data_IF_816663002315
#
_entry.id   IF_816663002315
#
_cell.length_a   1.000
_cell.length_b   1.000
_cell.length_c   1.000
_cell.angle_alpha   90.00
_cell.angle_beta   90.00
_cell.angle_gamma   90.00
#
_symmetry.space_group_name_H-M   'P 1'
#
loop_
_entity.id
_entity.type
_entity.pdbx_description
1 polymer ?
2 polymer ?
3 non-polymer ?
4 non-polymer ?
5 water ?
#
# COMPACT_ATOMS: atom_id res chain seq x y z
N UNK A 1 2.76 10.63 -23.69
CA UNK A 1 4.01 10.05 -23.13
C UNK A 1 3.75 9.63 -21.69
N UNK A 2 4.26 8.47 -21.32
CA UNK A 2 4.17 7.95 -19.94
C UNK A 2 5.32 8.50 -19.10
N UNK A 3 5.01 8.97 -17.90
CA UNK A 3 6.01 9.38 -16.90
C UNK A 3 6.09 8.27 -15.84
N UNK A 4 7.28 7.87 -15.42
CA UNK A 4 7.42 6.92 -14.30
C UNK A 4 7.74 7.75 -13.07
N UNK A 5 6.77 7.89 -12.15
CA UNK A 5 6.98 8.73 -10.98
C UNK A 5 8.25 8.26 -10.28
N UNK A 6 9.01 9.20 -9.73
CA UNK A 6 10.36 8.91 -9.21
C UNK A 6 10.28 7.78 -8.18
N UNK A 7 9.20 7.72 -7.39
CA UNK A 7 9.09 6.74 -6.29
C UNK A 7 9.22 5.30 -6.78
N UNK A 8 8.73 5.04 -8.00
CA UNK A 8 8.74 3.71 -8.61
C UNK A 8 10.22 3.32 -8.84
N UNK A 9 11.05 4.25 -9.32
CA UNK A 9 12.48 4.05 -9.59
C UNK A 9 13.23 3.96 -8.26
N UNK A 10 12.82 4.74 -7.26
CA UNK A 10 13.53 4.92 -5.98
C UNK A 10 13.53 3.57 -5.25
N UNK A 11 12.50 2.73 -5.48
CA UNK A 11 12.35 1.39 -4.84
C UNK A 11 12.88 0.28 -5.77
N UNK A 12 13.37 0.62 -6.96
CA UNK A 12 14.06 -0.30 -7.91
C UNK A 12 13.05 -1.25 -8.57
N UNK A 13 11.82 -0.78 -8.75
CA UNK A 13 10.77 -1.51 -9.48
C UNK A 13 11.23 -1.71 -10.92
N UNK A 14 11.70 -0.69 -11.68
CA UNK A 14 11.98 -0.90 -13.10
C UNK A 14 12.98 -2.03 -13.42
N UNK A 15 13.98 -2.28 -12.56
CA UNK A 15 14.94 -3.40 -12.75
C UNK A 15 14.14 -4.71 -12.83
N UNK A 16 13.08 -4.87 -12.03
CA UNK A 16 12.27 -6.10 -12.04
C UNK A 16 11.37 -6.14 -13.27
N UNK A 17 10.78 -5.02 -13.67
CA UNK A 17 9.93 -4.96 -14.89
C UNK A 17 10.67 -5.54 -16.09
N UNK A 18 11.92 -5.15 -16.28
CA UNK A 18 12.76 -5.56 -17.44
C UNK A 18 12.98 -7.08 -17.47
N UNK A 19 12.91 -7.75 -16.31
CA UNK A 19 13.13 -9.21 -16.17
C UNK A 19 11.83 -9.97 -16.38
N UNK A 20 10.71 -9.27 -16.56
CA UNK A 20 9.38 -9.87 -16.71
C UNK A 20 8.61 -9.97 -15.42
N UNK A 21 9.05 -9.32 -14.31
CA UNK A 21 8.29 -9.29 -13.04
C UNK A 21 7.54 -7.97 -12.89
N UNK A 22 6.23 -8.03 -13.10
CA UNK A 22 5.33 -6.84 -13.24
C UNK A 22 4.09 -7.02 -12.36
N UNK A 23 3.97 -8.12 -11.58
CA UNK A 23 2.82 -8.37 -10.71
C UNK A 23 1.71 -9.18 -11.39
N UNK A 24 1.97 -9.81 -12.53
CA UNK A 24 0.94 -10.55 -13.30
C UNK A 24 0.35 -11.61 -12.39
N UNK A 25 -0.98 -11.70 -12.41
CA UNK A 25 -1.77 -12.74 -11.71
C UNK A 25 -1.63 -12.56 -10.19
N UNK A 26 -1.14 -11.42 -9.68
CA UNK A 26 -1.16 -11.13 -8.22
C UNK A 26 -2.39 -10.23 -7.93
N UNK A 27 -3.23 -10.63 -6.98
CA UNK A 27 -4.49 -9.92 -6.67
C UNK A 27 -4.21 -8.97 -5.51
N UNK A 28 -4.41 -7.67 -5.75
CA UNK A 28 -4.11 -6.61 -4.75
C UNK A 28 -5.42 -5.88 -4.46
N UNK A 29 -5.88 -5.96 -3.21
CA UNK A 29 -7.05 -5.21 -2.72
C UNK A 29 -6.58 -3.83 -2.25
N UNK A 30 -7.06 -2.78 -2.92
CA UNK A 30 -6.86 -1.39 -2.44
C UNK A 30 -8.04 -1.08 -1.51
N UNK A 31 -7.81 -1.26 -0.22
CA UNK A 31 -8.84 -0.99 0.81
C UNK A 31 -8.80 0.50 1.12
N UNK A 32 -9.76 1.25 0.59
CA UNK A 32 -9.64 2.72 0.55
C UNK A 32 -10.98 3.32 0.11
N UNK A 33 -10.91 4.40 -0.65
CA UNK A 33 -12.12 5.18 -1.03
C UNK A 33 -12.72 4.67 -2.34
N UNK A 34 -12.26 3.53 -2.86
CA UNK A 34 -12.68 2.98 -4.17
C UNK A 34 -11.65 3.28 -5.23
N UNK A 35 -11.92 2.88 -6.47
CA UNK A 35 -11.04 3.12 -7.65
C UNK A 35 -11.93 3.42 -8.86
N UNK A 36 -11.67 4.53 -9.53
CA UNK A 36 -12.29 4.90 -10.82
C UNK A 36 -11.84 3.87 -11.88
N UNK A 37 -12.71 2.96 -12.26
CA UNK A 37 -12.48 1.89 -13.26
C UNK A 37 -12.51 2.43 -14.71
N UNK A 38 -12.96 3.68 -14.93
CA UNK A 38 -13.04 4.32 -16.27
C UNK A 38 -11.69 4.95 -16.63
N UNK A 39 -10.72 4.94 -15.71
CA UNK A 39 -9.42 5.60 -15.93
C UNK A 39 -8.63 4.84 -17.00
N UNK A 40 -8.15 5.51 -18.07
CA UNK A 40 -7.37 4.84 -19.09
C UNK A 40 -6.05 4.24 -18.60
N UNK A 41 -5.52 4.62 -17.45
CA UNK A 41 -4.23 4.05 -17.00
C UNK A 41 -4.43 3.04 -15.87
N UNK A 42 -5.66 2.61 -15.58
CA UNK A 42 -5.96 1.59 -14.57
C UNK A 42 -6.85 0.50 -15.15
N UNK A 43 -6.54 -0.75 -14.85
CA UNK A 43 -7.45 -1.87 -15.19
C UNK A 43 -7.91 -2.45 -13.87
N UNK A 44 -9.16 -2.19 -13.51
CA UNK A 44 -9.76 -2.74 -12.26
C UNK A 44 -10.33 -4.13 -12.53
N UNK A 45 -9.91 -5.13 -11.78
CA UNK A 45 -10.30 -6.56 -11.93
C UNK A 45 -11.66 -6.83 -11.28
N UNK A 46 -11.94 -6.13 -10.20
CA UNK A 46 -13.14 -6.39 -9.39
C UNK A 46 -13.09 -5.60 -8.09
N UNK A 47 -13.82 -6.06 -7.08
CA UNK A 47 -13.84 -5.37 -5.78
C UNK A 47 -15.23 -5.39 -5.18
N UNK A 48 -15.45 -4.50 -4.22
CA UNK A 48 -16.65 -4.45 -3.35
C UNK A 48 -16.67 -3.11 -2.64
N UNK A 49 -17.88 -2.60 -2.41
CA UNK A 49 -18.12 -1.46 -1.49
C UNK A 49 -18.79 -1.97 -0.22
N UNK A 50 -18.15 -1.66 0.90
CA UNK A 50 -18.63 -1.91 2.27
C UNK A 50 -19.16 -0.60 2.88
N UNK A 51 -19.38 0.44 2.05
CA UNK A 51 -19.95 1.72 2.51
C UNK A 51 -21.47 1.67 2.30
N UNK A 52 -22.23 1.79 3.41
CA UNK A 52 -23.69 1.73 3.38
C UNK A 52 -24.33 2.59 2.30
N UNK A 53 -23.99 3.88 2.26
CA UNK A 53 -24.67 4.86 1.38
C UNK A 53 -24.14 4.75 -0.07
N UNK A 54 -23.07 3.97 -0.31
CA UNK A 54 -22.27 4.04 -1.57
C UNK A 54 -22.11 2.62 -2.17
N UNK A 55 -22.99 2.22 -3.08
CA UNK A 55 -23.08 0.82 -3.56
C UNK A 55 -21.98 0.54 -4.59
N UNK A 56 -21.34 1.58 -5.15
CA UNK A 56 -20.42 1.39 -6.31
C UNK A 56 -18.98 1.55 -5.84
N UNK A 57 -18.12 0.50 -5.86
CA UNK A 57 -16.74 0.68 -5.42
C UNK A 57 -15.86 1.34 -6.49
N UNK A 58 -16.40 1.56 -7.68
CA UNK A 58 -15.68 2.14 -8.85
C UNK A 58 -15.92 3.65 -8.93
N UNK A 59 -16.67 4.20 -7.99
CA UNK A 59 -16.96 5.64 -7.86
C UNK A 59 -16.07 6.14 -6.72
N UNK A 60 -14.96 6.80 -7.05
CA UNK A 60 -14.03 7.29 -6.00
C UNK A 60 -14.33 8.76 -5.69
N UNK A 61 -15.11 9.00 -4.64
CA UNK A 61 -15.58 10.37 -4.29
C UNK A 61 -14.45 11.12 -3.58
N UNK A 62 -13.57 10.41 -2.87
CA UNK A 62 -12.51 11.09 -2.10
C UNK A 62 -11.25 11.37 -2.94
N UNK A 63 -11.16 10.85 -4.16
CA UNK A 63 -9.96 11.02 -5.05
C UNK A 63 -8.74 10.58 -4.24
N UNK A 64 -8.77 9.37 -3.71
CA UNK A 64 -7.69 8.89 -2.83
C UNK A 64 -7.36 7.45 -3.24
N UNK A 65 -8.36 6.56 -3.19
CA UNK A 65 -8.14 5.15 -3.55
C UNK A 65 -7.62 5.04 -4.96
N UNK A 66 -8.05 5.94 -5.84
CA UNK A 66 -7.62 5.91 -7.26
C UNK A 66 -6.12 6.19 -7.37
N UNK A 67 -5.64 7.14 -6.56
CA UNK A 67 -4.24 7.56 -6.53
C UNK A 67 -3.41 6.40 -5.99
N UNK A 68 -3.87 5.83 -4.88
CA UNK A 68 -3.20 4.64 -4.27
C UNK A 68 -3.10 3.54 -5.32
N UNK A 69 -4.19 3.27 -6.04
CA UNK A 69 -4.31 2.20 -7.03
C UNK A 69 -3.26 2.41 -8.12
N UNK A 70 -3.12 3.66 -8.58
CA UNK A 70 -2.18 3.99 -9.66
C UNK A 70 -0.73 3.82 -9.24
N UNK A 71 -0.39 4.05 -7.98
CA UNK A 71 0.98 3.75 -7.50
C UNK A 71 1.18 2.24 -7.48
N UNK A 72 0.15 1.50 -7.06
CA UNK A 72 0.23 0.01 -7.06
C UNK A 72 0.39 -0.47 -8.50
N UNK A 73 -0.48 -0.08 -9.45
CA UNK A 73 -0.64 -0.79 -10.73
C UNK A 73 -1.05 0.08 -11.91
N UNK A 74 -0.66 1.36 -11.99
CA UNK A 74 -0.93 2.12 -13.23
C UNK A 74 -0.26 1.34 -14.37
N UNK A 75 -0.96 1.27 -15.48
CA UNK A 75 -0.61 0.43 -16.64
C UNK A 75 0.64 0.95 -17.36
N UNK A 76 1.39 0.01 -17.91
CA UNK A 76 2.55 0.33 -18.77
C UNK A 76 2.02 0.54 -20.20
N UNK A 77 2.12 1.77 -20.67
CA UNK A 77 1.56 2.14 -21.99
C UNK A 77 2.22 3.47 -22.37
N UNK A 78 1.61 4.29 -23.21
CA UNK A 78 2.20 5.57 -23.61
C UNK A 78 1.51 6.76 -22.94
N UNK A 79 0.81 6.55 -21.82
CA UNK A 79 0.07 7.63 -21.11
C UNK A 79 0.40 7.60 -19.62
N UNK A 80 0.16 8.74 -18.97
CA UNK A 80 -0.10 8.76 -17.54
C UNK A 80 1.14 8.34 -16.80
N UNK A 81 0.99 7.46 -15.84
CA UNK A 81 2.12 7.09 -14.94
C UNK A 81 2.41 5.60 -15.12
N UNK A 82 3.12 5.01 -14.17
CA UNK A 82 3.41 3.56 -14.18
C UNK A 82 3.39 3.05 -12.74
N UNK A 83 2.62 1.99 -12.51
CA UNK A 83 2.52 1.33 -11.20
C UNK A 83 3.81 0.62 -10.84
N UNK A 84 3.99 0.35 -9.54
CA UNK A 84 5.12 -0.51 -9.10
C UNK A 84 4.89 -1.90 -9.70
N UNK A 85 3.64 -2.32 -9.76
CA UNK A 85 3.26 -3.66 -10.24
C UNK A 85 2.22 -3.48 -11.34
N UNK A 86 2.65 -3.01 -12.52
CA UNK A 86 1.70 -2.58 -13.55
C UNK A 86 0.81 -3.67 -14.16
N UNK A 87 1.10 -4.95 -13.90
CA UNK A 87 0.32 -6.12 -14.39
C UNK A 87 -0.56 -6.71 -13.30
N UNK A 88 -0.53 -6.13 -12.09
CA UNK A 88 -1.25 -6.66 -10.90
C UNK A 88 -2.74 -6.62 -11.21
N UNK A 89 -3.49 -7.57 -10.64
CA UNK A 89 -4.96 -7.59 -10.70
C UNK A 89 -5.46 -6.71 -9.56
N UNK A 90 -6.05 -5.58 -9.94
CA UNK A 90 -6.42 -4.46 -9.04
C UNK A 90 -7.87 -4.63 -8.57
N UNK A 91 -8.10 -4.61 -7.26
CA UNK A 91 -9.45 -4.70 -6.65
C UNK A 91 -9.76 -3.44 -5.84
N UNK A 92 -10.87 -2.79 -6.20
CA UNK A 92 -11.47 -1.60 -5.54
C UNK A 92 -12.26 -2.06 -4.31
N UNK A 93 -11.74 -1.89 -3.10
CA UNK A 93 -12.45 -2.28 -1.84
C UNK A 93 -12.83 -0.99 -1.11
N UNK A 94 -14.02 -0.45 -1.36
CA UNK A 94 -14.40 0.88 -0.83
C UNK A 94 -14.86 0.72 0.62
N UNK A 95 -14.12 1.31 1.57
CA UNK A 95 -14.45 1.24 3.03
C UNK A 95 -14.53 2.66 3.61
N UNK A 96 -14.33 3.70 2.79
CA UNK A 96 -14.37 5.13 3.17
C UNK A 96 -15.50 5.81 2.40
N UNK A 97 -16.36 6.51 3.15
CA UNK A 97 -17.52 7.22 2.60
C UNK A 97 -17.10 8.56 2.04
N UNK A 98 -17.97 9.18 1.24
CA UNK A 98 -17.72 10.46 0.58
C UNK A 98 -17.44 11.55 1.63
N UNK A 99 -17.96 11.39 2.86
CA UNK A 99 -17.76 12.33 4.00
C UNK A 99 -16.30 12.30 4.49
N UNK A 100 -15.50 11.33 4.06
CA UNK A 100 -14.08 11.24 4.47
C UNK A 100 -13.82 10.30 5.64
N UNK A 101 -14.78 9.45 6.03
CA UNK A 101 -14.42 8.45 7.06
C UNK A 101 -15.06 7.10 6.79
N UNK A 102 -14.62 6.12 7.58
CA UNK A 102 -15.18 4.76 7.53
C UNK A 102 -15.16 4.14 8.89
N UNK A 103 -16.04 3.19 9.12
CA UNK A 103 -16.05 2.40 10.37
C UNK A 103 -15.00 1.30 10.27
N UNK A 104 -14.33 0.95 11.37
CA UNK A 104 -13.51 -0.29 11.41
C UNK A 104 -14.35 -1.49 10.93
N UNK A 105 -15.63 -1.58 11.25
CA UNK A 105 -16.48 -2.71 10.78
C UNK A 105 -16.43 -2.80 9.25
N UNK A 106 -16.45 -1.67 8.57
CA UNK A 106 -16.40 -1.63 7.08
C UNK A 106 -15.00 -2.09 6.66
N UNK A 107 -13.97 -1.69 7.38
CA UNK A 107 -12.59 -2.18 7.10
C UNK A 107 -12.56 -3.70 7.29
N UNK A 108 -13.12 -4.21 8.38
CA UNK A 108 -13.12 -5.68 8.67
C UNK A 108 -13.89 -6.39 7.57
N UNK A 109 -15.00 -5.81 7.15
CA UNK A 109 -15.83 -6.36 6.04
C UNK A 109 -14.95 -6.49 4.80
N UNK A 110 -14.16 -5.46 4.47
CA UNK A 110 -13.22 -5.47 3.34
C UNK A 110 -12.17 -6.54 3.51
N UNK A 111 -11.66 -6.70 4.71
CA UNK A 111 -10.58 -7.68 5.00
C UNK A 111 -11.18 -9.07 4.79
N UNK A 112 -12.38 -9.29 5.32
CA UNK A 112 -13.05 -10.60 5.22
C UNK A 112 -13.39 -10.86 3.76
N UNK A 113 -13.83 -9.83 3.04
CA UNK A 113 -14.07 -9.90 1.56
C UNK A 113 -12.75 -10.33 0.89
N UNK A 114 -11.61 -9.76 1.30
CA UNK A 114 -10.29 -9.98 0.66
C UNK A 114 -9.85 -11.43 0.90
N UNK A 115 -10.06 -11.96 2.12
CA UNK A 115 -9.76 -13.39 2.41
C UNK A 115 -10.65 -14.26 1.51
N UNK A 116 -11.94 -13.92 1.42
CA UNK A 116 -12.93 -14.79 0.76
C UNK A 116 -12.70 -14.78 -0.76
N UNK A 117 -12.10 -13.72 -1.30
CA UNK A 117 -11.93 -13.54 -2.77
C UNK A 117 -10.46 -13.71 -3.13
N UNK A 118 -9.67 -14.25 -2.19
CA UNK A 118 -8.28 -14.74 -2.38
C UNK A 118 -7.35 -13.62 -2.87
N UNK A 119 -7.50 -12.41 -2.34
CA UNK A 119 -6.45 -11.38 -2.50
C UNK A 119 -5.11 -11.98 -2.02
N UNK A 120 -4.03 -11.67 -2.72
CA UNK A 120 -2.63 -11.96 -2.32
C UNK A 120 -2.11 -10.89 -1.35
N UNK A 121 -2.53 -9.66 -1.59
CA UNK A 121 -2.02 -8.44 -0.93
C UNK A 121 -3.22 -7.59 -0.58
N UNK A 122 -3.26 -7.16 0.67
CA UNK A 122 -4.18 -6.10 1.14
C UNK A 122 -3.35 -4.85 1.38
N UNK A 123 -3.77 -3.74 0.81
CA UNK A 123 -3.21 -2.42 1.17
C UNK A 123 -4.29 -1.60 1.85
N UNK A 124 -4.01 -1.22 3.10
CA UNK A 124 -4.89 -0.33 3.87
C UNK A 124 -4.18 1.01 4.05
N UNK A 125 -4.47 1.91 3.11
CA UNK A 125 -3.90 3.26 2.99
C UNK A 125 -4.74 4.21 3.89
N UNK A 126 -5.06 3.74 5.09
CA UNK A 126 -6.05 4.41 5.97
C UNK A 126 -5.82 3.89 7.37
N UNK A 127 -6.49 4.50 8.34
CA UNK A 127 -6.32 4.05 9.71
C UNK A 127 -7.03 5.01 10.64
N UNK A 128 -7.10 4.62 11.89
CA UNK A 128 -7.62 5.50 12.92
C UNK A 128 -6.64 5.57 14.08
N UNK A 129 -6.87 6.56 14.96
CA UNK A 129 -5.99 6.84 16.09
C UNK A 129 -6.11 5.86 17.27
N UNK A 130 -7.16 5.07 17.34
CA UNK A 130 -7.29 4.06 18.42
C UNK A 130 -7.49 2.64 17.90
N UNK A 131 -7.15 1.69 18.76
CA UNK A 131 -7.16 0.27 18.40
C UNK A 131 -8.56 -0.28 18.48
N UNK A 132 -8.74 -1.49 17.96
CA UNK A 132 -9.84 -2.34 18.42
C UNK A 132 -9.37 -3.79 18.37
N UNK A 133 -9.73 -4.58 19.38
CA UNK A 133 -9.50 -6.04 19.40
C UNK A 133 -10.11 -6.66 18.14
N UNK A 134 -11.26 -6.18 17.67
CA UNK A 134 -11.93 -6.73 16.47
C UNK A 134 -11.05 -6.52 15.24
N UNK A 135 -10.48 -5.31 15.08
CA UNK A 135 -9.69 -4.99 13.87
C UNK A 135 -8.43 -5.87 13.89
N UNK A 136 -7.80 -6.01 15.05
CA UNK A 136 -6.59 -6.84 15.21
C UNK A 136 -6.95 -8.29 14.85
N UNK A 137 -8.04 -8.82 15.39
CA UNK A 137 -8.52 -10.18 15.04
C UNK A 137 -8.60 -10.32 13.51
N UNK A 138 -9.09 -9.28 12.84
CA UNK A 138 -9.38 -9.31 11.39
C UNK A 138 -8.05 -9.30 10.62
N UNK A 139 -7.10 -8.43 10.96
CA UNK A 139 -5.81 -8.43 10.23
C UNK A 139 -5.01 -9.69 10.60
N UNK A 140 -5.13 -10.18 11.83
CA UNK A 140 -4.46 -11.42 12.26
C UNK A 140 -5.01 -12.60 11.45
N UNK A 141 -6.32 -12.62 11.22
CA UNK A 141 -6.95 -13.70 10.43
C UNK A 141 -6.46 -13.63 8.98
N UNK A 142 -6.38 -12.42 8.41
CA UNK A 142 -5.87 -12.21 7.03
C UNK A 142 -4.44 -12.77 6.91
N UNK A 143 -3.61 -12.49 7.89
CA UNK A 143 -2.19 -12.93 7.92
C UNK A 143 -2.16 -14.45 8.11
N UNK A 144 -3.03 -14.99 8.97
CA UNK A 144 -3.12 -16.45 9.20
C UNK A 144 -3.51 -17.17 7.91
N UNK A 145 -4.32 -16.54 7.05
CA UNK A 145 -4.81 -17.11 5.77
C UNK A 145 -3.78 -16.96 4.65
N UNK A 146 -2.64 -16.27 4.89
CA UNK A 146 -1.52 -16.15 3.94
C UNK A 146 -1.55 -14.86 3.13
N UNK A 147 -2.41 -13.89 3.50
CA UNK A 147 -2.49 -12.56 2.82
C UNK A 147 -1.33 -11.69 3.31
N UNK A 148 -0.64 -11.02 2.38
CA UNK A 148 0.36 -9.98 2.76
C UNK A 148 -0.43 -8.72 3.11
N UNK A 149 -0.33 -8.26 4.35
CA UNK A 149 -1.18 -7.13 4.82
C UNK A 149 -0.30 -5.92 5.04
N UNK A 150 -0.53 -4.90 4.22
CA UNK A 150 0.22 -3.62 4.24
C UNK A 150 -0.69 -2.51 4.72
N UNK A 151 -0.20 -1.65 5.60
CA UNK A 151 -0.95 -0.43 5.99
C UNK A 151 -0.03 0.78 6.08
N UNK A 152 -0.57 1.95 5.79
CA UNK A 152 0.07 3.26 6.05
C UNK A 152 0.26 3.40 7.57
N UNK A 153 1.42 3.90 8.02
CA UNK A 153 1.78 3.98 9.44
C UNK A 153 0.97 5.11 10.10
N UNK A 154 0.45 6.03 9.30
CA UNK A 154 -0.25 7.20 9.83
C UNK A 154 0.53 8.47 9.61
N UNK A 155 -0.16 9.60 9.70
CA UNK A 155 0.40 10.93 9.35
C UNK A 155 0.42 11.82 10.59
N UNK A 156 0.77 11.26 11.75
CA UNK A 156 0.65 11.99 13.05
C UNK A 156 1.97 12.60 13.47
N UNK A 157 3.08 12.42 12.72
CA UNK A 157 4.36 13.01 13.09
C UNK A 157 4.82 12.56 14.46
N UNK A 158 5.62 13.37 15.15
CA UNK A 158 6.23 13.01 16.46
C UNK A 158 5.33 13.52 17.58
N UNK A 159 5.28 12.78 18.68
CA UNK A 159 4.51 13.14 19.90
C UNK A 159 5.33 12.73 21.13
N UNK A 160 6.38 13.50 21.38
CA UNK A 160 7.27 13.36 22.55
C UNK A 160 8.12 12.11 22.45
N UNK A 161 7.77 11.05 23.15
CA UNK A 161 8.49 9.74 23.09
C UNK A 161 7.51 8.63 22.71
N UNK A 162 6.31 8.98 22.27
CA UNK A 162 5.21 7.99 22.10
C UNK A 162 5.15 7.50 20.66
N UNK A 163 4.71 6.26 20.48
CA UNK A 163 4.31 5.76 19.14
C UNK A 163 3.10 6.58 18.69
N UNK A 164 3.14 7.11 17.47
CA UNK A 164 2.00 7.78 16.78
C UNK A 164 1.50 6.95 15.60
N UNK A 165 1.92 5.70 15.52
CA UNK A 165 1.48 4.79 14.43
C UNK A 165 -0.01 4.52 14.62
N UNK A 166 -0.77 4.65 13.53
CA UNK A 166 -2.22 4.41 13.54
C UNK A 166 -2.57 2.95 13.43
N UNK A 167 -3.86 2.67 13.47
CA UNK A 167 -4.43 1.32 13.42
C UNK A 167 -5.13 1.19 12.08
N UNK A 168 -4.97 0.05 11.36
CA UNK A 168 -4.30 -1.16 11.90
C UNK A 168 -2.79 -1.34 11.72
N UNK A 169 -2.13 -0.32 11.17
CA UNK A 169 -0.68 -0.23 11.04
C UNK A 169 0.04 -0.72 12.28
N UNK A 170 -0.48 -0.38 13.46
CA UNK A 170 0.20 -0.60 14.75
C UNK A 170 0.25 -2.11 15.10
N UNK A 171 -0.59 -2.95 14.49
CA UNK A 171 -0.65 -4.38 14.88
C UNK A 171 0.53 -5.13 14.29
N UNK A 172 1.18 -6.01 15.10
CA UNK A 172 2.38 -6.73 14.66
C UNK A 172 2.20 -7.49 13.35
N UNK A 173 1.02 -8.03 13.09
CA UNK A 173 0.72 -8.83 11.86
C UNK A 173 0.76 -7.94 10.61
N UNK A 174 0.61 -6.63 10.78
CA UNK A 174 0.53 -5.68 9.64
C UNK A 174 1.92 -5.08 9.34
N UNK A 175 2.23 -4.89 8.06
CA UNK A 175 3.47 -4.16 7.66
C UNK A 175 3.14 -2.67 7.74
N UNK A 176 3.73 -1.96 8.71
CA UNK A 176 3.49 -0.51 8.88
C UNK A 176 4.49 0.28 8.04
N UNK A 177 3.97 1.10 7.13
CA UNK A 177 4.81 1.82 6.13
C UNK A 177 4.78 3.30 6.46
N UNK A 178 5.96 3.85 6.73
CA UNK A 178 6.17 5.31 6.86
C UNK A 178 6.63 5.95 5.57
N UNK A 179 6.72 7.29 5.55
CA UNK A 179 6.92 8.08 4.31
C UNK A 179 8.29 8.76 4.35
N UNK A 180 9.08 8.57 3.30
CA UNK A 180 10.31 9.36 3.00
C UNK A 180 10.01 10.19 1.76
N UNK A 181 10.86 11.20 1.55
CA UNK A 181 10.89 12.00 0.32
C UNK A 181 11.99 11.45 -0.59
N UNK A 182 12.27 12.18 -1.67
CA UNK A 182 13.15 11.73 -2.77
C UNK A 182 14.61 11.69 -2.29
N UNK A 183 14.91 12.34 -1.17
CA UNK A 183 16.25 12.36 -0.53
C UNK A 183 16.37 11.23 0.49
N UNK A 184 15.33 10.40 0.65
CA UNK A 184 15.25 9.34 1.68
C UNK A 184 15.19 9.94 3.08
N UNK A 185 14.85 11.21 3.19
CA UNK A 185 14.52 11.85 4.49
C UNK A 185 13.08 11.52 4.85
N UNK A 186 12.85 11.22 6.12
CA UNK A 186 11.51 11.00 6.68
C UNK A 186 10.70 12.27 6.48
N UNK A 187 9.49 12.12 5.96
CA UNK A 187 8.49 13.20 5.84
C UNK A 187 8.04 13.58 7.25
N UNK A 188 8.00 14.87 7.58
CA UNK A 188 7.68 15.38 8.95
C UNK A 188 6.35 14.81 9.45
N UNK A 189 5.39 14.51 8.57
CA UNK A 189 4.05 14.02 9.00
C UNK A 189 4.10 12.53 9.32
N UNK A 190 5.13 11.80 8.87
CA UNK A 190 5.18 10.32 8.99
C UNK A 190 5.10 9.88 10.44
N UNK A 191 4.15 9.02 10.77
CA UNK A 191 3.96 8.46 12.13
C UNK A 191 5.22 7.71 12.53
N UNK A 192 5.53 7.73 13.83
CA UNK A 192 6.76 7.13 14.41
C UNK A 192 6.40 6.13 15.48
N UNK A 193 7.31 5.19 15.73
CA UNK A 193 7.13 4.22 16.81
C UNK A 193 7.81 2.91 16.49
N UNK A 194 7.89 1.99 17.46
CA UNK A 194 8.61 0.74 17.24
C UNK A 194 7.82 -0.17 16.28
N UNK A 195 6.54 0.11 16.00
CA UNK A 195 5.67 -0.68 15.08
C UNK A 195 5.99 -0.34 13.62
N UNK A 196 6.69 0.75 13.35
CA UNK A 196 7.12 1.12 11.98
C UNK A 196 8.02 0.02 11.42
N UNK A 197 7.73 -0.50 10.22
CA UNK A 197 8.46 -1.65 9.64
C UNK A 197 9.36 -1.16 8.52
N UNK A 198 8.81 -0.42 7.55
CA UNK A 198 9.62 0.07 6.40
C UNK A 198 9.18 1.49 6.01
N UNK A 199 9.99 2.11 5.16
CA UNK A 199 9.65 3.40 4.55
C UNK A 199 9.50 3.21 3.04
N UNK A 200 8.74 4.10 2.44
CA UNK A 200 8.64 4.21 0.98
C UNK A 200 8.28 5.64 0.62
N UNK A 201 8.42 6.01 -0.67
CA UNK A 201 8.14 7.37 -1.11
C UNK A 201 6.73 7.79 -0.76
N UNK A 202 6.57 8.94 -0.11
CA UNK A 202 5.27 9.42 0.39
C UNK A 202 5.04 10.90 0.20
N UNK A 203 5.87 11.57 -0.58
CA UNK A 203 5.81 13.06 -0.73
C UNK A 203 5.83 13.36 -2.22
N UNK A 204 4.84 14.13 -2.69
CA UNK A 204 4.81 14.61 -4.08
C UNK A 204 4.76 13.40 -5.02
N UNK A 205 3.86 12.46 -4.74
CA UNK A 205 3.76 11.19 -5.51
C UNK A 205 2.71 11.41 -6.61
N UNK A 206 3.13 11.38 -7.87
CA UNK A 206 2.23 11.55 -9.04
C UNK A 206 1.53 10.21 -9.24
N UNK A 207 0.23 10.25 -9.36
CA UNK A 207 -0.54 9.03 -9.65
C UNK A 207 -1.81 9.44 -10.35
N UNK A 208 -2.61 8.43 -10.64
CA UNK A 208 -3.93 8.52 -11.30
C UNK A 208 -4.94 9.16 -10.35
N UNK A 209 -5.82 10.00 -10.90
CA UNK A 209 -6.95 10.57 -10.15
C UNK A 209 -8.19 10.41 -11.02
N UNK A 210 -9.38 10.32 -10.39
CA UNK A 210 -10.61 10.10 -11.14
C UNK A 210 -10.79 11.11 -12.28
N UNK A 211 -11.55 10.67 -13.30
CA UNK A 211 -11.90 11.47 -14.48
C UNK A 211 -10.68 11.69 -15.35
N UNK A 212 -9.92 10.61 -15.58
CA UNK A 212 -8.74 10.60 -16.48
C UNK A 212 -7.80 11.78 -16.13
N UNK A 213 -7.45 11.87 -14.85
CA UNK A 213 -6.53 12.91 -14.33
C UNK A 213 -5.35 12.23 -13.63
N UNK A 214 -4.34 13.04 -13.35
CA UNK A 214 -3.15 12.69 -12.56
C UNK A 214 -2.88 13.84 -11.61
N UNK A 215 -2.18 13.55 -10.52
CA UNK A 215 -1.83 14.59 -9.56
C UNK A 215 -0.93 14.03 -8.49
N UNK A 216 -0.27 14.91 -7.74
CA UNK A 216 0.65 14.53 -6.64
C UNK A 216 -0.14 14.56 -5.32
N UNK A 217 0.00 13.51 -4.50
CA UNK A 217 -0.54 13.51 -3.12
C UNK A 217 0.63 13.20 -2.20
N UNK A 218 0.42 13.48 -0.93
CA UNK A 218 1.41 13.11 0.10
C UNK A 218 0.69 12.32 1.19
N UNK A 219 1.46 11.49 1.89
CA UNK A 219 0.93 10.71 3.02
C UNK A 219 1.60 9.37 3.14
N UNK A 220 1.47 8.74 4.28
CA UNK A 220 1.87 7.33 4.45
C UNK A 220 1.00 6.43 3.55
N UNK A 221 -0.17 6.86 3.12
CA UNK A 221 -0.99 6.11 2.12
C UNK A 221 -0.18 5.87 0.84
N UNK A 222 0.42 6.93 0.30
CA UNK A 222 1.27 6.84 -0.91
C UNK A 222 2.41 5.84 -0.66
N UNK A 223 3.00 5.89 0.53
CA UNK A 223 4.16 5.03 0.86
C UNK A 223 3.68 3.57 0.87
N UNK A 224 2.57 3.29 1.56
CA UNK A 224 1.99 1.94 1.68
C UNK A 224 1.70 1.39 0.27
N UNK A 225 1.26 2.24 -0.65
CA UNK A 225 0.92 1.84 -2.04
C UNK A 225 2.19 1.26 -2.65
N UNK A 226 3.37 1.85 -2.38
CA UNK A 226 4.62 1.42 -3.05
C UNK A 226 4.89 -0.01 -2.58
N UNK A 227 4.68 -0.20 -1.28
CA UNK A 227 5.05 -1.46 -0.58
C UNK A 227 4.07 -2.53 -1.02
N UNK A 228 2.78 -2.23 -1.14
CA UNK A 228 1.78 -3.22 -1.64
C UNK A 228 2.13 -3.66 -3.08
N UNK A 229 2.43 -2.68 -3.96
CA UNK A 229 2.94 -2.96 -5.31
C UNK A 229 4.20 -3.79 -5.27
N UNK A 230 5.11 -3.48 -4.35
CA UNK A 230 6.38 -4.22 -4.22
C UNK A 230 6.05 -5.68 -3.90
N UNK A 231 5.09 -5.88 -2.98
CA UNK A 231 4.65 -7.23 -2.56
C UNK A 231 4.18 -7.98 -3.79
N UNK A 232 3.44 -7.32 -4.69
CA UNK A 232 2.91 -7.94 -5.91
C UNK A 232 4.06 -8.31 -6.85
N UNK A 233 5.10 -7.46 -6.96
CA UNK A 233 6.25 -7.78 -7.86
C UNK A 233 6.90 -9.07 -7.37
N UNK A 234 7.18 -9.09 -6.06
CA UNK A 234 7.81 -10.22 -5.36
C UNK A 234 6.97 -11.47 -5.63
N UNK A 235 5.66 -11.42 -5.40
CA UNK A 235 4.83 -12.64 -5.58
C UNK A 235 4.76 -13.06 -7.07
N UNK A 236 5.02 -12.15 -8.00
CA UNK A 236 4.96 -12.49 -9.46
C UNK A 236 6.25 -13.23 -9.84
N UNK A 237 7.29 -13.20 -8.99
CA UNK A 237 8.53 -13.98 -9.16
C UNK A 237 8.53 -15.22 -8.23
N UNK A 238 7.96 -15.09 -7.02
CA UNK A 238 7.96 -16.14 -5.99
C UNK A 238 6.54 -16.39 -5.48
N UNK A 239 5.63 -16.95 -6.33
CA UNK A 239 4.21 -17.10 -5.98
C UNK A 239 3.93 -17.96 -4.74
N UNK A 240 4.85 -18.86 -4.38
CA UNK A 240 4.67 -19.75 -3.19
C UNK A 240 5.34 -19.17 -1.95
N UNK A 241 6.03 -18.04 -2.03
CA UNK A 241 6.51 -17.42 -0.76
C UNK A 241 5.28 -17.20 0.12
N UNK A 242 5.47 -17.48 1.40
CA UNK A 242 4.45 -17.19 2.42
C UNK A 242 4.37 -15.66 2.56
N UNK A 243 3.29 -15.15 3.14
CA UNK A 243 3.19 -13.71 3.44
C UNK A 243 4.35 -13.32 4.38
N UNK A 244 4.72 -14.17 5.33
CA UNK A 244 5.91 -13.93 6.20
C UNK A 244 7.19 -13.80 5.39
N UNK A 245 7.42 -14.69 4.43
CA UNK A 245 8.61 -14.62 3.53
C UNK A 245 8.60 -13.31 2.74
N UNK A 246 7.46 -12.93 2.19
CA UNK A 246 7.34 -11.66 1.44
C UNK A 246 7.68 -10.49 2.37
N UNK A 247 7.11 -10.46 3.57
CA UNK A 247 7.39 -9.39 4.55
C UNK A 247 8.88 -9.31 4.89
N UNK A 248 9.47 -10.45 5.22
CA UNK A 248 10.91 -10.50 5.53
C UNK A 248 11.71 -10.05 4.31
N UNK A 249 11.29 -10.36 3.09
CA UNK A 249 12.12 -10.04 1.91
C UNK A 249 12.26 -8.51 1.85
N UNK A 250 11.15 -7.81 2.08
CA UNK A 250 11.09 -6.33 2.04
C UNK A 250 11.85 -5.75 3.25
N UNK A 251 11.65 -6.29 4.45
CA UNK A 251 12.21 -5.70 5.68
C UNK A 251 13.72 -5.94 5.76
N UNK A 252 14.21 -7.07 5.21
CA UNK A 252 15.61 -7.53 5.41
C UNK A 252 16.54 -7.06 4.29
N UNK A 253 16.03 -6.36 3.27
CA UNK A 253 16.84 -5.92 2.09
C UNK A 253 16.72 -4.40 1.93
N UNK A 254 16.23 -3.70 2.95
CA UNK A 254 16.05 -2.25 2.86
C UNK A 254 17.39 -1.55 2.70
N UNK A 255 17.35 -0.32 2.22
CA UNK A 255 18.44 0.67 2.40
C UNK A 255 18.27 1.19 3.83
N UNK A 256 19.20 0.90 4.73
CA UNK A 256 19.07 1.40 6.12
C UNK A 256 19.09 2.93 6.06
N UNK A 257 18.21 3.56 6.82
CA UNK A 257 18.18 5.03 6.93
C UNK A 257 18.45 5.39 8.39
N UNK A 258 17.64 6.21 9.01
CA UNK A 258 17.83 6.62 10.42
C UNK A 258 17.29 5.62 11.42
N UNK A 259 16.99 6.09 12.61
CA UNK A 259 16.59 5.21 13.71
C UNK A 259 15.32 4.45 13.33
N UNK A 260 15.21 3.20 13.79
CA UNK A 260 14.05 2.30 13.58
C UNK A 260 12.76 2.96 14.07
N UNK A 261 12.83 3.82 15.08
CA UNK A 261 11.61 4.46 15.62
C UNK A 261 11.05 5.43 14.59
N UNK A 262 11.89 6.02 13.73
CA UNK A 262 11.48 7.00 12.71
C UNK A 262 11.46 6.43 11.29
N UNK A 263 12.27 5.40 11.02
CA UNK A 263 12.49 4.88 9.65
C UNK A 263 12.25 3.38 9.55
N UNK A 264 11.87 2.71 10.63
CA UNK A 264 11.88 1.25 10.69
C UNK A 264 13.17 0.69 10.14
N UNK A 265 13.09 -0.30 9.25
CA UNK A 265 14.24 -0.99 8.62
C UNK A 265 14.83 -0.10 7.53
N UNK A 266 14.11 0.94 7.07
CA UNK A 266 14.58 1.88 6.06
C UNK A 266 13.78 1.75 4.77
N UNK A 267 14.35 2.22 3.66
CA UNK A 267 13.65 2.29 2.36
C UNK A 267 13.62 0.91 1.72
N UNK A 268 12.44 0.46 1.26
CA UNK A 268 12.36 -0.86 0.61
C UNK A 268 13.19 -0.80 -0.68
N UNK A 269 13.71 -1.95 -1.03
CA UNK A 269 14.43 -2.23 -2.28
C UNK A 269 13.78 -3.47 -2.86
N UNK A 270 12.84 -3.30 -3.79
CA UNK A 270 12.04 -4.47 -4.28
C UNK A 270 12.95 -5.37 -5.13
N UNK A 271 13.93 -4.82 -5.82
CA UNK A 271 14.88 -5.65 -6.58
C UNK A 271 15.65 -6.59 -5.63
N UNK A 272 16.15 -6.09 -4.50
CA UNK A 272 16.91 -6.90 -3.51
C UNK A 272 15.95 -7.90 -2.88
N UNK A 273 14.74 -7.47 -2.52
CA UNK A 273 13.67 -8.29 -1.89
C UNK A 273 13.37 -9.50 -2.78
N UNK A 274 13.38 -9.30 -4.09
CA UNK A 274 12.95 -10.33 -5.06
C UNK A 274 14.06 -11.37 -5.23
N UNK A 275 15.27 -11.09 -4.77
CA UNK A 275 16.36 -12.12 -4.80
C UNK A 275 16.02 -13.19 -3.77
N UNK A 276 15.69 -12.79 -2.55
CA UNK A 276 15.60 -13.77 -1.42
C UNK A 276 14.88 -13.16 -0.23
N UNK A 277 14.13 -13.99 0.48
CA UNK A 277 13.21 -13.57 1.56
C UNK A 277 14.00 -13.34 2.84
N UNK A 278 15.17 -13.97 2.98
CA UNK A 278 16.00 -13.86 4.21
C UNK A 278 15.17 -14.15 5.47
N UNK A 279 14.18 -15.03 5.40
CA UNK A 279 13.42 -15.54 6.57
C UNK A 279 13.98 -16.88 7.00
N UNK A 280 14.76 -16.92 8.08
CA UNK A 280 15.43 -18.12 8.66
C UNK A 280 16.68 -18.51 7.86
N UNK A 281 16.53 -18.79 6.57
CA UNK A 281 17.61 -19.26 5.64
C UNK A 281 17.78 -18.27 4.48
N UNK B 2 -12.01 5.29 11.03
CA UNK B 2 -10.83 5.55 10.22
C UNK B 2 -11.04 6.66 9.22
N UNK B 3 -9.88 7.09 8.70
CA UNK B 3 -9.91 8.04 7.57
C UNK B 3 -8.66 7.80 6.73
N UNK B 4 -8.68 8.35 5.54
CA UNK B 4 -7.54 8.15 4.64
C UNK B 4 -6.33 8.61 5.22
N UNK B 5 -5.20 7.92 4.90
CA UNK B 5 -3.89 8.36 5.38
C UNK B 5 -3.06 8.91 4.19
N UNK B 6 -3.77 9.38 3.17
X LIG C 1 0.67 4.43 -17.92
X LIG D 1 1.45 18.13 7.92
X LIG D 1 1.60 19.23 8.80
X LIG D 1 0.10 17.54 8.03
X LIG D 1 -0.22 16.77 6.88
X LIG D 1 -0.64 15.44 7.18
X LIG D 1 -1.92 15.11 6.45
X LIG D 1 -4.40 13.05 3.70
X LIG D 1 -2.98 13.18 3.68
X LIG D 1 -2.49 14.49 4.22
X LIG D 1 -1.64 14.28 5.34
#
# INVERSE_FOLDING_TARGET
AQSVPYGVSQIKAPALHSQGYTGSNVKVAVIDSGIDSSHPDLKVAGGASMVPSETNPFQDNLLHGTHVAGTVAALNNSIGVLGVAPSASLYAVKVLGADGSGQYSWIINGIEWAIANNMDVINMSLGGPSGSAALKAAVDKAVASGVVVVAAAGNEGTSGSSSTVGYPGKYPSVIAVGAVDSSNQRASFSSVGPELDVMAPGVSIQSTLPGNKYGALFGTSMASAHVAGAAALILSKHPNWTNTQVRSSLENTTTKLGDSFYYGKGLINVQAAAQHHHHHH
XAAPFX
CA CA
PGE C1 O1 C2 O2 C3 C4 O4 C6 C5 O3
#
